data_IF_016137843938
#
_entry.id   IF_016137843938
#
_cell.length_a   1.000
_cell.length_b   1.000
_cell.length_c   1.000
_cell.angle_alpha   90.00
_cell.angle_beta   90.00
_cell.angle_gamma   90.00
#
_symmetry.space_group_name_H-M   'P 1'
#
loop_
_entity.id
_entity.type
_entity.pdbx_description
1 polymer ?
#
# COMPACT_ATOMS: atom_id res chain seq x y z
N UNK A 1 -3.80 18.87 2.31
CA UNK A 1 -4.30 17.60 2.88
C UNK A 1 -2.81 17.01 2.62
N UNK A 2 -1.85 16.74 3.58
CA UNK A 2 -0.65 15.56 3.48
C UNK A 2 -0.95 13.93 2.84
N UNK A 3 -0.36 13.30 1.80
CA UNK A 3 -0.75 12.36 1.50
C UNK A 3 0.23 11.81 1.81
N UNK A 4 -0.40 10.44 2.74
CA UNK A 4 0.43 9.49 3.26
C UNK A 4 0.74 8.19 2.60
N UNK A 5 1.54 7.44 2.06
CA UNK A 5 0.85 6.29 1.48
C UNK A 5 1.39 5.23 1.91
N UNK A 6 0.88 4.26 2.23
CA UNK A 6 1.51 2.66 3.12
C UNK A 6 1.11 1.76 2.26
N UNK A 7 2.68 1.05 2.20
CA UNK A 7 2.93 0.51 1.01
C UNK A 7 2.28 -1.51 1.46
N UNK A 8 1.58 -2.18 1.19
CA UNK A 8 0.92 -3.48 1.54
C UNK A 8 1.54 -4.37 0.68
N UNK A 9 2.49 -4.61 1.61
CA UNK A 9 3.45 -5.96 1.20
C UNK A 9 2.80 -7.22 1.05
N UNK A 10 2.53 -8.05 0.59
CA UNK A 10 1.57 -9.30 0.32
C UNK A 10 2.61 -10.77 1.47
N UNK A 11 2.17 -11.05 2.04
CA UNK A 11 2.48 -11.92 2.93
C UNK A 11 3.40 -13.28 2.23
N UNK A 12 3.42 -13.71 1.18
CA UNK A 12 3.32 -14.60 0.56
C UNK A 12 4.59 -14.73 -0.48
N UNK A 13 5.59 -13.77 -0.12
CA UNK A 13 6.91 -14.19 -0.41
C UNK A 13 7.54 -14.92 -0.11
N UNK A 14 8.40 -15.64 -1.31
CA UNK A 14 9.67 -16.57 -0.04
C UNK A 14 9.86 -16.67 1.40
N UNK A 15 10.45 -15.33 1.19
CA UNK A 15 11.05 -15.09 2.68
C UNK A 15 10.87 -13.91 2.97
N UNK A 16 11.37 -13.57 4.36
CA UNK A 16 11.25 -12.12 4.89
C UNK A 16 12.12 -11.27 4.41
N UNK A 17 13.36 -11.44 3.82
CA UNK A 17 13.94 -10.94 3.03
C UNK A 17 13.49 -10.33 1.77
N UNK A 18 13.37 -11.17 1.06
CA UNK A 18 12.54 -10.64 -0.43
C UNK A 18 11.53 -10.08 -0.04
N UNK A 19 10.82 -9.88 0.58
CA UNK A 19 9.60 -8.86 1.13
C UNK A 19 10.28 -7.42 1.58
N UNK A 20 11.29 -7.63 2.44
CA UNK A 20 12.10 -6.23 2.32
C UNK A 20 12.56 -5.52 1.42
N UNK A 21 13.09 -6.45 0.27
CA UNK A 21 13.68 -6.05 -0.28
C UNK A 21 12.83 -5.30 -1.40
N UNK A 22 11.65 -6.02 -1.42
CA UNK A 22 10.48 -5.54 -2.15
C UNK A 22 9.71 -4.09 -1.85
N UNK A 23 9.69 -4.34 -0.44
CA UNK A 23 9.39 -3.17 0.10
C UNK A 23 10.26 -1.53 -0.31
N UNK A 24 11.02 -1.53 -0.05
CA UNK A 24 12.32 -0.99 -0.29
C UNK A 24 12.33 -0.24 -1.55
N UNK A 25 12.15 -1.48 -2.75
CA UNK A 25 12.59 -1.12 -3.87
C UNK A 25 10.71 -0.45 -4.07
N UNK A 26 9.98 -0.48 -3.51
CA UNK A 26 8.73 0.11 -3.94
C UNK A 26 8.90 1.61 -3.14
N UNK A 27 9.75 1.72 -1.99
CA UNK A 27 9.67 2.80 -1.08
C UNK A 27 10.28 4.00 -2.11
N UNK A 28 11.36 3.45 -2.40
CA UNK A 28 12.30 4.52 -3.53
C UNK A 28 11.68 4.93 -5.02
N UNK A 29 10.93 3.98 -4.78
CA UNK A 29 10.16 4.49 -6.32
C UNK A 29 9.36 5.39 -6.00
N UNK A 30 8.61 5.24 -5.47
CA UNK A 30 7.43 6.15 -4.45
C UNK A 30 7.42 7.76 -4.52
N UNK A 31 9.63 7.46 -3.49
CA UNK A 31 10.03 8.39 -3.16
C UNK A 31 10.29 9.57 -4.49
N UNK A 32 11.11 8.76 -5.59
CA UNK A 32 12.14 8.98 -6.34
C UNK A 32 10.56 9.84 -7.23
N UNK A 33 9.10 9.67 -7.19
CA UNK A 33 8.20 10.30 -7.99
C UNK A 33 7.44 11.24 -8.06
N UNK A 34 7.94 11.27 -6.01
CA UNK A 34 7.30 13.08 -5.73
C UNK A 34 6.96 12.78 -4.28
N UNK A 35 6.95 11.27 -3.78
CA UNK A 35 5.83 11.29 -2.72
C UNK A 35 6.77 11.39 -1.38
N UNK A 36 6.31 12.15 -0.72
CA UNK A 36 6.90 12.68 0.46
C UNK A 36 6.85 11.39 1.89
N UNK A 37 6.13 11.35 2.20
CA UNK A 37 5.18 10.66 3.73
C UNK A 37 4.73 9.27 2.77
N UNK A 38 5.82 8.41 2.61
CA UNK A 38 5.93 6.80 2.55
C UNK A 38 5.78 5.93 3.58
N UNK A 39 4.83 5.18 4.28
CA UNK A 39 5.32 4.19 5.30
C UNK A 39 5.63 2.83 4.52
N UNK A 40 6.59 2.46 4.44
CA UNK A 40 7.19 0.89 4.47
C UNK A 40 6.99 0.07 5.44
N UNK A 41 6.18 -1.01 5.50
CA UNK A 41 6.01 -1.18 6.71
C UNK A 41 7.39 -2.10 7.82
N UNK A 42 8.34 -2.22 7.27
CA UNK A 42 8.75 -3.09 7.57
C UNK A 42 9.76 -1.94 8.39
N UNK A 43 9.86 -0.55 7.72
CA UNK A 43 10.54 0.48 9.06
C UNK A 43 9.60 0.48 10.09
N UNK A 44 8.29 0.53 9.83
CA UNK A 44 7.30 0.74 11.07
C UNK A 44 7.17 -0.15 12.02
N UNK A 45 8.19 -1.30 11.84
CA UNK A 45 8.18 -2.15 12.96
C UNK A 45 7.14 -3.56 12.87
N UNK A 46 6.70 -3.51 11.31
CA UNK A 46 5.51 -4.54 11.00
C UNK A 46 6.19 -5.70 10.23
N UNK A 47 6.95 -6.84 10.79
CA UNK A 47 6.98 -7.97 10.49
C UNK A 47 6.15 -9.04 9.95
N UNK A 48 6.47 -9.99 8.52
CA UNK A 48 5.45 -10.88 8.40
C UNK A 48 5.34 -12.06 9.35
N UNK A 49 6.38 -11.88 10.36
CA UNK A 49 6.50 -13.27 11.60
C UNK A 49 5.59 -12.60 12.73
N UNK A 50 5.27 -11.49 12.88
CA UNK A 50 4.42 -10.93 13.68
C UNK A 50 3.09 -11.22 13.68
N UNK A 51 2.64 -12.32 14.74
CA UNK A 51 1.44 -12.49 15.05
C UNK A 51 0.35 -11.18 15.48
N UNK A 52 0.51 -10.77 15.47
CA UNK A 52 -0.09 -9.05 15.82
C UNK A 52 -0.08 -8.60 14.47
N UNK A 53 0.52 -8.83 13.47
CA UNK A 53 0.91 -8.14 11.95
C UNK A 53 -0.67 -7.03 11.71
N UNK A 54 -1.26 -8.25 11.38
CA UNK A 54 -2.81 -7.80 10.90
C UNK A 54 -3.50 -6.45 11.83
N UNK A 55 -3.76 -6.66 13.15
CA UNK A 55 -4.07 -5.68 13.92
C UNK A 55 -3.30 -4.38 13.80
N UNK A 56 -1.77 -4.84 13.63
CA UNK A 56 -1.09 -3.37 13.86
C UNK A 56 -0.99 -2.56 12.05
N UNK A 57 -1.14 -3.40 11.40
CA UNK A 57 -1.60 -2.86 10.09
C UNK A 57 -2.59 -2.20 9.80
N UNK A 58 -3.96 -2.79 10.39
CA UNK A 58 -4.86 -1.85 10.06
C UNK A 58 -5.12 -0.54 10.86
N UNK A 59 -3.93 -0.02 12.21
CA UNK A 59 -4.09 0.92 12.73
C UNK A 59 -2.99 2.49 11.67
N UNK A 60 -2.05 1.16 11.06
CA UNK A 60 -1.84 2.23 10.15
C UNK A 60 -2.31 2.58 8.91
N UNK A 61 -3.43 2.18 8.33
CA UNK A 61 -4.07 2.13 7.30
C UNK A 61 -4.81 3.15 7.80
N UNK A 62 -5.87 3.25 9.67
CA UNK A 62 -6.53 4.23 9.46
C UNK A 62 -6.17 5.65 9.23
N UNK A 63 -4.43 6.04 9.38
CA UNK A 63 -3.97 7.41 9.20
C UNK A 63 -3.56 7.57 7.52
N UNK A 64 -3.41 6.57 6.64
CA UNK A 64 -3.00 7.09 5.14
C UNK A 64 -3.97 7.51 4.45
N UNK A 65 -3.81 7.64 3.44
CA UNK A 65 -4.58 8.72 2.56
C UNK A 65 -4.48 7.41 1.28
N UNK A 66 -3.85 6.78 0.76
CA UNK A 66 -3.66 5.93 -0.07
C UNK A 66 -3.13 4.69 0.65
N UNK A 67 -3.38 3.60 0.08
CA UNK A 67 -2.22 2.40 0.08
C UNK A 67 -1.66 1.52 -1.41
N UNK A 68 -0.32 1.51 -1.16
CA UNK A 68 -0.11 1.08 -2.69
C UNK A 68 0.29 -0.19 -2.77
N UNK A 69 -0.58 -1.11 -3.15
CA UNK A 69 -0.66 -2.52 -3.89
C UNK A 69 0.73 -2.94 -4.11
N UNK A 70 1.46 -4.38 -3.66
CA UNK A 70 2.52 -4.72 -4.36
C UNK A 70 2.00 -5.99 -4.92
N UNK A 71 2.28 -6.61 -6.43
CA UNK A 71 2.73 -7.51 -6.87
C UNK A 71 2.13 -8.94 -6.38
N UNK A 72 1.31 -9.09 -6.51
CA UNK A 72 0.82 -10.46 -5.55
C UNK A 72 -0.30 -10.68 -4.78
N UNK A 73 -0.93 -8.99 -4.35
CA UNK A 73 -1.47 -8.56 -3.43
C UNK A 73 -3.11 -9.52 -3.59
N UNK A 74 -3.73 -9.57 -4.48
CA UNK A 74 -4.70 -10.55 -4.70
C UNK A 74 -4.53 -11.99 -4.60
N UNK A 75 -3.84 -12.93 -4.20
CA UNK A 75 -3.27 -14.07 -3.76
C UNK A 75 -2.94 -14.07 -2.24
N UNK A 76 -3.31 -13.06 -1.66
CA UNK A 76 -2.49 -12.91 -0.12
C UNK A 76 -4.09 -12.53 0.38
N UNK A 77 -4.31 -13.43 1.60
CA UNK A 77 -5.46 -13.06 2.03
C UNK A 77 -5.91 -12.45 2.90
N UNK A 78 -4.38 -12.04 3.41
CA UNK A 78 -3.99 -10.65 4.01
C UNK A 78 -3.95 -9.11 3.54
N UNK A 79 -4.15 -9.26 1.83
CA UNK A 79 -3.49 -7.78 1.20
C UNK A 79 -5.00 -7.82 0.91
N UNK A 80 -5.50 -9.03 0.59
CA UNK A 80 -7.19 -8.98 0.07
C UNK A 80 -7.99 -8.22 0.68
N UNK A 81 -7.69 -8.39 2.10
CA UNK A 81 -8.24 -8.36 3.53
C UNK A 81 -8.44 -6.65 3.37
N UNK A 82 -7.12 -6.13 3.67
CA UNK A 82 -6.96 -4.83 3.53
C UNK A 82 -7.37 -4.04 2.33
N UNK A 83 -7.47 -4.35 0.98
CA UNK A 83 -8.46 -4.20 0.14
C UNK A 83 -9.73 -3.71 0.23
N UNK A 84 -10.47 -4.53 0.71
CA UNK A 84 -11.48 -4.88 1.03
C UNK A 84 -12.00 -3.14 2.59
N UNK A 85 -11.30 -3.70 2.96
CA UNK A 85 -11.23 -2.28 4.28
C UNK A 85 -11.01 -0.96 3.92
N UNK A 86 -10.28 -0.90 2.96
CA UNK A 86 -9.67 0.50 2.69
C UNK A 86 -10.42 0.59 1.67
N UNK A 87 -11.47 0.52 0.98
CA UNK A 87 -12.49 0.78 -0.38
C UNK A 87 -13.54 1.15 0.49
N UNK A 88 -13.97 -0.06 1.63
CA UNK A 88 -15.17 0.23 2.57
C UNK A 88 -14.87 2.00 3.16
N UNK A 89 -13.49 2.06 3.47
CA UNK A 89 -12.88 3.62 3.77
C UNK A 89 -12.88 4.87 3.28
N UNK A 90 -12.91 4.55 2.01
CA UNK A 90 -12.81 5.48 1.13
C UNK A 90 -11.55 6.07 0.57
N UNK A 91 -10.67 5.00 1.45
CA UNK A 91 -9.06 5.33 1.09
C UNK A 91 -8.71 5.04 -0.08
N UNK A 92 -7.76 5.46 -0.85
CA UNK A 92 -7.15 5.75 -2.04
C UNK A 92 -6.45 4.18 -2.55
N UNK A 93 -6.55 3.59 -3.78
CA UNK A 93 -6.21 2.71 -3.93
C UNK A 93 -5.18 2.61 -5.10
N UNK A 94 -3.69 2.40 -4.98
CA UNK A 94 -2.75 2.22 -6.07
C UNK A 94 -2.15 0.99 -6.35
N UNK A 95 -1.95 0.79 -7.28
CA UNK A 95 -1.14 -0.45 -7.27
C UNK A 95 0.43 -0.48 -8.16
N UNK A 96 1.35 -1.00 -7.92
CA UNK A 96 2.98 -1.38 -8.16
C UNK A 96 2.17 -1.58 -10.08
N UNK A 97 3.07 -0.80 -10.77
CA UNK A 97 3.76 -0.89 -12.15
C UNK A 97 2.32 -0.19 -13.16
N UNK A 98 1.57 0.44 -12.10
CA UNK A 98 0.81 1.24 -12.56
C UNK A 98 0.96 3.01 -12.06
N UNK A 99 2.15 3.36 -13.25
CA UNK A 99 2.69 4.86 -13.17
C UNK A 99 1.91 5.84 -13.09
N UNK A 100 0.86 5.51 -14.32
CA UNK A 100 -0.04 7.07 -14.65
C UNK A 100 -0.77 6.94 -13.71
N UNK A 101 -1.56 5.98 -12.89
CA UNK A 101 -2.17 5.96 -11.67
C UNK A 101 -1.32 6.97 -10.49
N UNK A 102 -0.15 6.41 -10.67
CA UNK A 102 0.61 7.23 -9.26
C UNK A 102 0.68 8.89 -9.87
N UNK A 103 1.29 9.03 -10.65
CA UNK A 103 1.32 10.34 -11.08
C UNK A 103 0.24 10.57 -11.03
N UNK A 104 -1.08 10.45 -11.50
CA UNK A 104 -2.43 11.17 -11.05
C UNK A 104 -2.82 12.11 -9.48
N UNK A 105 -2.64 10.60 -9.13
CA UNK A 105 -2.66 10.76 -7.90
C UNK A 105 -1.82 11.78 -7.08
N UNK A 106 -0.53 11.58 -7.07
CA UNK A 106 0.10 13.05 -6.94
C UNK A 106 -0.08 14.33 -7.11
N UNK A 107 -0.44 14.39 -8.57
CA UNK A 107 -1.13 16.01 -8.95
C UNK A 107 -2.25 15.98 -8.50
N UNK A 108 -3.45 15.33 -8.54
CA UNK A 108 -4.47 15.26 -8.32
C UNK A 108 -5.38 15.08 -7.26
N UNK A 109 -4.42 14.20 -6.27
CA UNK A 109 -5.19 13.82 -4.82
C UNK A 109 -6.16 12.37 -5.03
N UNK A 110 -6.58 12.54 -6.66
CA UNK A 110 -7.11 10.82 -6.83
C UNK A 110 -6.61 9.83 -7.71
N UNK A 111 -7.15 8.85 -7.95
CA UNK A 111 -7.04 7.71 -8.59
C UNK A 111 -7.40 7.63 -10.08
N UNK A 112 -7.16 7.49 -10.92
CA UNK A 112 -7.75 7.78 -12.35
C UNK A 112 -8.93 6.07 -12.17
N UNK A 113 -8.89 5.23 -11.57
CA UNK A 113 -9.65 4.39 -11.68
C UNK A 113 -10.02 4.24 -10.10
N UNK A 114 -11.39 4.50 -10.32
CA UNK A 114 -12.52 4.88 -9.77
C UNK A 114 -13.28 3.62 -8.93
N UNK A 115 -12.92 2.24 -8.87
CA UNK A 115 -13.95 1.47 -8.21
C UNK A 115 -15.42 1.82 -7.58
N UNK A 116 -15.49 2.72 -6.90
CA UNK A 116 -16.64 3.41 -6.35
C UNK A 116 -17.27 3.28 -7.59
N UNK A 117 -17.30 3.83 -8.25
CA UNK A 117 -18.04 4.58 -9.75
C UNK A 117 -18.23 2.95 -10.77
N UNK A 118 -18.44 2.06 -10.22
CA UNK A 118 -18.61 0.44 -11.28
C UNK A 118 -20.05 0.16 -11.22
N UNK A 119 -20.65 0.74 -10.10
CA UNK A 119 -21.97 0.91 -10.03
C UNK A 119 -23.20 0.16 -11.26
#
# INVERSE_FOLDING_TARGET
MEKVIFISVPTTFQSEKAALEAAQKAENELREIGFKNVVNPFKAGLYISDPQLKESRLKWLKKCTAVYFLNGWDECEQASDEFLFIQDKGIDILFECNKLQLLHYLEFGGTIFNFKSKD
#
